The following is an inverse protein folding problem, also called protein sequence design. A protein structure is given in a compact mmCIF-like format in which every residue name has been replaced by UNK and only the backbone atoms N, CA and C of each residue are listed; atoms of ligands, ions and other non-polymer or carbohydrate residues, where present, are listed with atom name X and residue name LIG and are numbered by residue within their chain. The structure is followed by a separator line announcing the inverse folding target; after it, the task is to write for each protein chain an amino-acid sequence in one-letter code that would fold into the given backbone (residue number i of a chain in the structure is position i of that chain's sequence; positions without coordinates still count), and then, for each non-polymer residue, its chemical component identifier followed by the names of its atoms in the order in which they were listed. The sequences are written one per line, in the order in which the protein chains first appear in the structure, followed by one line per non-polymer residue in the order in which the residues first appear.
data_IF_986529468610
#
_entry.id   IF_986529468610
#
_cell.length_a   1.000
_cell.length_b   1.000
_cell.length_c   1.000
_cell.angle_alpha   90.00
_cell.angle_beta   90.00
_cell.angle_gamma   90.00
#
_symmetry.space_group_name_H-M   'P 1'
#
loop_
_entity.id
_entity.type
_entity.pdbx_description
1 polymer ?
#
# COMPACT_ATOMS: atom_id res chain seq x y z
N UNK A 1 -21.63 -11.62 17.80
CA UNK A 1 -22.15 -11.57 16.02
C UNK A 1 -21.31 -12.16 15.97
N UNK A 2 -21.05 -12.92 15.07
CA UNK A 2 -20.09 -13.61 14.09
C UNK A 2 -19.91 -13.37 12.07
N UNK A 3 -18.85 -12.98 11.82
CA UNK A 3 -19.05 -13.12 10.48
C UNK A 3 -17.79 -11.95 10.08
N UNK A 4 -18.04 -11.42 8.73
CA UNK A 4 -16.74 -10.38 7.87
C UNK A 4 -17.72 -9.34 6.96
N UNK A 5 -17.24 -8.20 7.18
CA UNK A 5 -17.68 -6.95 6.82
C UNK A 5 -16.46 -6.69 5.66
N UNK A 6 -16.51 -6.60 4.57
CA UNK A 6 -15.90 -6.05 3.74
C UNK A 6 -16.15 -4.41 3.52
N UNK A 7 -15.23 -3.64 4.74
CA UNK A 7 -15.32 -2.28 4.83
C UNK A 7 -15.22 -1.47 3.62
N UNK A 8 -15.43 -0.47 3.13
CA UNK A 8 -14.72 0.00 2.21
C UNK A 8 -14.28 1.61 3.05
N UNK A 9 -12.95 1.55 3.55
CA UNK A 9 -12.08 2.41 4.48
C UNK A 9 -12.13 3.89 3.63
N UNK A 10 -12.98 4.99 3.94
CA UNK A 10 -12.35 6.21 3.63
C UNK A 10 -10.61 6.22 3.63
N UNK A 11 -10.07 7.45 2.68
CA UNK A 11 -8.98 8.07 2.93
C UNK A 11 -9.17 8.75 4.42
N UNK A 12 -8.10 9.24 4.77
CA UNK A 12 -7.73 10.18 5.87
C UNK A 12 -7.87 9.67 7.56
N UNK A 13 -8.77 8.29 7.06
CA UNK A 13 -8.25 7.21 9.01
C UNK A 13 -7.59 6.52 8.42
N UNK A 14 -7.57 5.82 9.87
CA UNK A 14 -5.96 4.84 9.66
C UNK A 14 -7.29 3.37 9.73
N UNK A 15 -6.52 2.28 9.35
CA UNK A 15 -7.50 0.58 9.11
C UNK A 15 -7.77 0.43 10.81
N UNK A 16 -7.18 1.22 11.96
CA UNK A 16 -7.52 1.22 13.27
C UNK A 16 -9.15 2.04 13.78
N UNK A 17 -8.79 2.95 13.19
CA UNK A 17 -10.15 3.84 13.03
C UNK A 17 -11.24 3.47 12.31
N UNK A 18 -11.09 2.87 11.38
CA UNK A 18 -11.91 2.29 10.38
C UNK A 18 -12.48 0.81 11.41
N UNK A 19 -12.25 0.13 12.12
CA UNK A 19 -12.08 -0.99 13.09
C UNK A 19 -13.19 -0.03 14.32
N UNK A 20 -12.59 0.88 14.31
CA UNK A 20 -12.90 1.32 15.96
C UNK A 20 -14.87 2.13 15.07
N UNK A 21 -14.87 2.72 14.20
CA UNK A 21 -15.83 2.66 13.79
C UNK A 21 -16.91 1.89 13.74
N UNK A 22 -16.92 0.43 12.93
CA UNK A 22 -17.24 -0.63 13.00
C UNK A 22 -17.79 -1.15 14.09
N UNK A 23 -16.84 -1.27 15.35
CA UNK A 23 -16.88 -1.73 16.91
C UNK A 23 -17.91 -1.11 17.61
N UNK A 24 -18.50 0.28 17.09
CA UNK A 24 -19.35 1.51 17.65
C UNK A 24 -20.68 1.18 17.12
N UNK A 25 -20.56 0.72 16.16
CA UNK A 25 -22.07 0.46 14.87
C UNK A 25 -22.28 -0.41 15.64
N UNK A 26 -21.73 -1.63 15.45
CA UNK A 26 -22.07 -3.23 15.91
C UNK A 26 -22.34 -3.29 17.12
N UNK A 27 -21.70 -2.63 17.97
CA UNK A 27 -21.47 -3.25 19.47
C UNK A 27 -21.26 -4.63 19.42
N UNK A 28 -19.64 -4.41 18.62
CA UNK A 28 -19.37 -5.89 18.72
C UNK A 28 -18.11 -5.68 19.96
N UNK A 29 -17.34 -6.12 20.72
CA UNK A 29 -16.04 -5.73 21.01
C UNK A 29 -15.10 -7.01 20.76
N UNK A 30 -15.25 -7.58 20.10
CA UNK A 30 -14.30 -9.12 19.42
C UNK A 30 -14.27 -8.67 18.17
N UNK A 31 -13.62 -7.27 17.20
CA UNK A 31 -12.90 -7.01 16.13
C UNK A 31 -11.95 -6.81 15.44
N UNK A 32 -11.81 -7.08 14.42
CA UNK A 32 -10.65 -7.03 13.70
C UNK A 32 -10.38 -6.65 12.36
N UNK A 33 -9.14 -6.38 11.84
CA UNK A 33 -9.35 -6.85 10.11
C UNK A 33 -7.92 -7.37 9.99
N UNK A 34 -8.33 -7.74 8.36
CA UNK A 34 -6.58 -7.77 7.61
C UNK A 34 -6.18 -7.22 7.07
N UNK A 35 -4.98 -6.71 7.42
CA UNK A 35 -4.17 -6.14 6.23
C UNK A 35 -4.18 -4.97 6.09
N UNK A 36 -3.37 -4.02 6.77
CA UNK A 36 -3.34 -3.00 7.13
C UNK A 36 -3.45 -2.10 5.53
N UNK A 37 -4.05 -0.94 5.45
CA UNK A 37 -4.30 0.48 4.71
C UNK A 37 -3.58 1.48 5.04
N UNK A 38 -2.70 2.20 4.55
CA UNK A 38 -2.20 3.56 4.70
C UNK A 38 -3.14 4.71 5.00
N UNK A 39 -3.29 5.59 5.91
CA UNK A 39 -4.30 6.46 6.28
C UNK A 39 -4.69 7.02 4.82
N UNK A 40 -3.73 7.68 4.16
CA UNK A 40 -4.14 8.09 2.92
C UNK A 40 -5.06 7.30 1.97
N UNK A 41 -4.87 6.00 2.21
CA UNK A 41 -5.50 4.77 1.23
C UNK A 41 -6.78 5.00 1.23
N UNK A 42 -7.85 4.62 0.14
CA UNK A 42 -9.30 4.05 0.88
C UNK A 42 -9.27 2.67 -0.07
N UNK A 43 -10.68 2.10 -0.21
CA UNK A 43 -10.86 1.00 -0.81
C UNK A 43 -11.25 -0.33 0.36
N UNK A 44 -11.33 -1.64 -0.11
CA UNK A 44 -11.87 -2.26 0.84
C UNK A 44 -10.96 -3.22 1.94
N UNK A 45 -11.53 -3.46 3.12
CA UNK A 45 -10.58 -3.66 4.69
C UNK A 45 -11.45 -4.77 5.08
N UNK A 46 -11.48 -5.88 4.61
CA UNK A 46 -12.17 -6.88 5.42
C UNK A 46 -12.02 -6.98 7.02
N UNK A 47 -13.16 -6.50 7.62
CA UNK A 47 -13.49 -6.25 9.11
C UNK A 47 -13.77 -7.59 9.47
N UNK A 48 -13.74 -8.70 10.34
CA UNK A 48 -13.76 -9.68 11.08
C UNK A 48 -14.20 -9.32 12.57
N UNK A 49 -15.37 -9.80 12.85
CA UNK A 49 -16.22 -10.06 14.22
C UNK A 49 -16.39 -11.21 14.71
N UNK A 50 -16.48 -11.64 16.22
CA UNK A 50 -16.33 -12.09 17.22
C UNK A 50 -15.54 -13.55 16.53
N UNK A 51 -15.96 -14.76 16.65
CA UNK A 51 -15.24 -16.00 16.24
C UNK A 51 -14.73 -16.03 14.89
N UNK A 52 -14.80 -14.71 13.74
CA UNK A 52 -14.61 -15.27 12.67
C UNK A 52 -12.79 -14.19 12.77
N UNK A 53 -12.86 -13.41 13.74
CA UNK A 53 -11.54 -12.92 13.93
C UNK A 53 -10.42 -13.70 14.31
N UNK A 54 -10.80 -15.25 14.63
CA UNK A 54 -9.74 -16.38 14.15
C UNK A 54 -9.09 -16.62 12.87
N UNK A 55 -10.26 -16.56 11.38
CA UNK A 55 -9.67 -16.50 10.15
C UNK A 55 -8.31 -15.04 9.41
N UNK A 56 -8.79 -14.13 10.63
CA UNK A 56 -7.42 -13.16 9.87
C UNK A 56 -6.05 -13.43 9.75
N UNK A 57 -5.20 -14.52 10.32
CA UNK A 57 -4.15 -15.52 10.39
C UNK A 57 -4.51 -15.71 8.97
N UNK A 58 -5.34 -16.40 8.46
CA UNK A 58 -5.29 -17.23 7.21
C UNK A 58 -4.96 -16.01 5.92
N UNK A 59 -5.59 -14.87 6.19
CA UNK A 59 -5.75 -13.67 5.16
C UNK A 59 -4.35 -13.24 4.76
N UNK A 60 -3.76 -13.49 5.21
CA UNK A 60 -2.05 -12.77 5.06
C UNK A 60 -2.00 -13.94 3.40
N UNK A 61 -2.72 -15.04 3.00
CA UNK A 61 -1.97 -15.77 2.16
C UNK A 61 -2.80 -14.94 0.85
N UNK A 62 -3.74 -14.21 0.98
CA UNK A 62 -4.97 -13.42 -0.21
C UNK A 62 -4.04 -12.58 -1.26
N UNK A 63 -4.31 -12.72 -1.95
CA UNK A 63 -3.86 -11.49 -2.86
C UNK A 63 -4.44 -10.51 -2.65
N UNK A 64 -3.94 -9.31 -3.19
CA UNK A 64 -4.55 -8.33 -3.24
C UNK A 64 -4.25 -7.23 -4.36
N UNK A 65 -5.41 -7.04 -4.83
CA UNK A 65 -4.57 -5.87 -5.98
C UNK A 65 -5.42 -4.22 -5.57
N UNK A 66 -4.51 -3.55 -6.08
CA UNK A 66 -4.49 -2.04 -6.00
C UNK A 66 -4.22 -1.35 -7.35
N UNK A 67 -5.23 -0.35 -7.09
CA UNK A 67 -4.83 0.90 -8.18
C UNK A 67 -3.90 2.36 -7.37
N UNK A 68 -2.86 2.27 -8.27
CA UNK A 68 -2.31 3.27 -6.94
C UNK A 68 -1.28 3.93 -8.27
N UNK A 69 -1.82 5.89 -8.20
CA UNK A 69 -1.06 7.15 -9.00
C UNK A 69 -0.14 7.05 -7.79
N UNK A 70 1.20 7.56 -8.77
CA UNK A 70 1.90 7.87 -9.00
C UNK A 70 2.79 9.98 -9.60
N UNK A 71 3.37 10.36 -8.96
CA UNK A 71 3.79 11.64 -9.73
C UNK A 71 5.07 11.80 -9.54
N UNK A 72 6.21 11.63 -10.84
CA UNK A 72 7.11 11.77 -11.18
C UNK A 72 7.85 13.34 -10.92
N UNK A 73 8.67 13.38 -10.47
CA UNK A 73 9.70 14.40 -10.01
C UNK A 73 9.63 14.82 -8.76
N UNK A 74 9.44 14.47 -7.57
CA UNK A 74 9.48 14.50 -5.99
C UNK A 74 9.45 13.51 -5.80
N UNK A 75 10.88 13.39 -4.74
CA UNK A 75 11.29 12.85 -3.46
C UNK A 75 10.15 12.41 -2.30
N UNK A 76 9.89 11.73 -1.34
CA UNK A 76 9.17 12.45 -0.57
C UNK A 76 9.55 10.93 0.99
N UNK A 77 9.95 11.84 2.26
CA UNK A 77 10.49 10.54 2.97
C UNK A 77 9.76 9.49 3.56
N UNK A 78 8.22 9.77 3.05
CA UNK A 78 7.11 8.93 3.50
C UNK A 78 6.98 7.85 2.15
N UNK A 79 7.27 7.90 1.12
CA UNK A 79 7.71 7.76 -0.52
C UNK A 79 5.62 8.22 -0.92
N UNK A 80 5.06 8.39 -0.32
CA UNK A 80 3.83 9.17 -0.58
C UNK A 80 3.68 10.89 -0.30
N UNK A 81 2.45 11.43 -0.81
CA UNK A 81 2.24 12.79 -1.07
C UNK A 81 1.96 13.12 0.58
N UNK A 82 1.85 12.67 1.31
CA UNK A 82 1.92 13.34 2.78
C UNK A 82 3.31 13.35 3.45
N UNK A 83 4.60 13.00 3.01
CA UNK A 83 5.55 12.95 3.38
C UNK A 83 6.30 14.60 3.07
N UNK A 84 7.56 14.57 3.96
CA UNK A 84 8.46 16.07 2.86
C UNK A 84 9.03 15.74 1.96
N UNK A 85 9.59 16.66 0.98
CA UNK A 85 10.16 16.49 -0.11
C UNK A 85 11.59 16.30 0.67
N UNK A 86 12.57 15.18 0.04
CA UNK A 86 13.82 15.04 0.78
C UNK A 86 14.39 14.89 -0.95
N UNK A 87 15.51 14.54 -0.43
CA UNK A 87 16.53 13.80 -1.79
C UNK A 87 16.87 12.61 -1.04
N UNK A 88 16.95 11.80 -2.29
CA UNK A 88 16.80 10.09 -1.49
C UNK A 88 17.90 9.78 -1.60
N UNK A 89 18.56 8.96 -0.14
CA UNK A 89 19.64 9.01 0.21
C UNK A 89 20.67 8.00 -0.05
N UNK A 90 21.76 8.06 -0.49
CA UNK A 90 22.70 7.55 -0.58
C UNK A 90 22.76 5.67 -0.51
N UNK A 91 21.91 5.99 0.38
CA UNK A 91 22.18 4.49 0.86
C UNK A 91 20.73 3.79 -0.15
N UNK A 92 19.85 4.19 -0.15
CA UNK A 92 18.76 3.81 -1.23
C UNK A 92 19.22 3.80 -2.69
N UNK A 93 20.29 4.64 -3.34
CA UNK A 93 20.93 4.70 -4.16
C UNK A 93 21.89 3.80 -4.52
N UNK A 94 22.57 3.15 -3.65
CA UNK A 94 23.59 2.48 -3.77
C UNK A 94 23.47 1.02 -2.93
N UNK A 95 22.31 0.61 -2.58
CA UNK A 95 21.84 -0.42 -1.93
C UNK A 95 21.63 -1.46 -3.26
N UNK A 96 20.84 -1.10 -4.24
CA UNK A 96 20.79 -1.92 -4.90
C UNK A 96 20.93 -1.53 -6.52
N UNK A 97 22.74 -1.20 -6.49
CA UNK A 97 23.65 -1.06 -7.41
C UNK A 97 22.55 -0.47 -8.64
N UNK A 98 21.61 0.39 -8.43
CA UNK A 98 21.06 1.36 -9.22
C UNK A 98 21.94 2.60 -9.02
N UNK A 99 22.98 3.07 -10.20
CA UNK A 99 23.14 4.03 -10.90
C UNK A 99 22.17 5.14 -10.96
N UNK A 100 21.53 5.88 -9.58
CA UNK A 100 20.54 7.25 -10.53
C UNK A 100 21.20 8.11 -11.32
N UNK A 101 20.82 8.49 -12.49
CA UNK A 101 21.92 9.03 -13.49
C UNK A 101 21.85 10.99 -12.34
N UNK A 102 23.07 11.00 -12.98
CA UNK A 102 23.40 12.21 -12.03
C UNK A 102 22.42 13.43 -11.55
N UNK A 103 21.31 13.38 -12.67
CA UNK A 103 20.26 14.74 -12.53
C UNK A 103 19.73 14.89 -10.94
N UNK A 104 19.50 13.78 -10.37
CA UNK A 104 19.42 13.88 -8.86
C UNK A 104 20.00 13.80 -7.80
N UNK A 105 21.55 14.50 -8.11
CA UNK A 105 21.93 14.73 -6.91
C UNK A 105 22.02 16.36 -6.64
N UNK A 106 21.19 17.50 -7.20
CA UNK A 106 21.40 18.62 -6.74
C UNK A 106 20.02 18.66 -5.89
N UNK A 107 19.88 19.58 -4.72
CA UNK A 107 18.79 20.29 -4.14
C UNK A 107 17.70 21.07 -4.97
N UNK A 108 18.58 21.30 -5.71
CA UNK A 108 17.58 21.84 -6.92
C UNK A 108 16.96 21.03 -7.50
N UNK A 109 15.72 20.51 -7.61
CA UNK A 109 15.15 20.01 -8.76
C UNK A 109 15.07 20.46 -9.72
N UNK A 110 16.29 19.73 -10.94
CA UNK A 110 16.47 20.40 -12.11
C UNK A 110 15.47 20.15 -13.04
N UNK A 111 14.50 21.48 -13.57
CA UNK A 111 13.92 21.76 -14.05
C UNK A 111 13.46 21.22 -15.25
N UNK A 112 14.46 20.13 -15.48
CA UNK A 112 14.49 19.30 -16.58
C UNK A 112 14.28 17.95 -16.58
N UNK A 113 12.47 17.73 -15.70
CA UNK A 113 12.92 16.21 -15.31
C UNK A 113 12.39 15.60 -17.28
N UNK A 114 13.40 14.85 -17.54
CA UNK A 114 12.93 14.01 -18.91
C UNK A 114 11.98 12.89 -18.82
N UNK A 115 11.07 13.53 -19.19
CA UNK A 115 9.39 13.05 -19.47
C UNK A 115 9.99 11.16 -20.39
N UNK A 116 9.75 9.75 -19.43
CA UNK A 116 9.52 8.97 -20.10
C UNK A 116 8.90 8.61 -20.96
N UNK A 117 9.47 7.81 -22.46
CA UNK A 117 8.33 7.29 -23.10
C UNK A 117 7.51 6.38 -22.75
N UNK A 118 6.30 6.12 -23.20
CA UNK A 118 5.31 5.56 -22.92
C UNK A 118 5.89 3.90 -22.79
N UNK A 119 6.89 3.45 -23.80
CA UNK A 119 7.34 1.88 -24.07
C UNK A 119 8.11 1.49 -23.14
N UNK A 120 9.10 2.43 -22.65
CA UNK A 120 10.08 2.64 -21.31
C UNK A 120 9.70 2.37 -20.20
N UNK A 121 8.58 3.20 -19.95
CA UNK A 121 7.43 2.89 -18.60
C UNK A 121 6.60 1.30 -18.61
N UNK A 122 6.50 1.83 -19.66
CA UNK A 122 6.12 -0.24 -19.63
C UNK A 122 6.59 -1.48 -19.68
N UNK A 123 8.31 -1.09 -20.46
CA UNK A 123 9.16 -2.25 -20.28
C UNK A 123 10.03 -2.11 -18.63
N UNK A 124 9.65 -1.35 -18.03
CA UNK A 124 10.50 -1.06 -16.99
C UNK A 124 9.05 -1.79 -15.85
N UNK A 125 7.95 -1.26 -15.79
CA UNK A 125 7.23 -2.38 -15.14
C UNK A 125 7.01 -3.54 -14.82
N UNK A 126 7.32 -4.11 -16.82
CA UNK A 126 7.57 -6.03 -16.66
C UNK A 126 8.20 -6.12 -15.78
N UNK A 127 9.34 -5.79 -15.36
CA UNK A 127 10.50 -6.45 -15.10
C UNK A 127 10.35 -6.07 -13.33
N UNK A 128 9.14 -5.48 -13.03
CA UNK A 128 8.47 -5.85 -11.43
C UNK A 128 7.33 -6.95 -11.53
N UNK A 129 7.36 -7.86 -12.29
CA UNK A 129 6.42 -9.05 -12.52
C UNK A 129 6.75 -10.05 -12.05
N UNK A 130 6.72 -10.97 -11.44
CA UNK A 130 7.21 -11.98 -10.91
C UNK A 130 7.82 -12.00 -9.29
N UNK A 131 8.69 -13.11 -8.83
CA UNK A 131 9.11 -13.10 -7.45
C UNK A 131 9.97 -12.10 -7.29
N UNK A 132 10.07 -11.38 -6.47
CA UNK A 132 11.42 -10.93 -6.06
C UNK A 132 11.80 -10.48 -4.56
N UNK A 133 12.81 -10.30 -3.74
CA UNK A 133 13.36 -9.20 -2.78
C UNK A 133 12.21 -8.20 -2.81
N UNK A 134 11.82 -6.91 -1.54
CA UNK A 134 11.14 -5.95 -1.37
C UNK A 134 11.60 -5.23 -0.46
N UNK A 135 12.34 -4.52 -0.14
CA UNK A 135 12.80 -3.58 0.90
C UNK A 135 11.42 -2.42 1.15
N UNK A 136 11.06 -2.82 2.37
CA UNK A 136 9.88 -2.42 3.30
C UNK A 136 10.12 -0.59 3.62
N UNK A 137 8.77 0.00 3.59
CA UNK A 137 9.36 1.49 3.93
C UNK A 137 9.44 1.84 5.19
N UNK A 138 10.58 2.32 5.50
CA UNK A 138 10.87 2.59 7.19
C UNK A 138 9.34 3.13 7.67
N UNK A 139 8.31 3.66 7.02
CA UNK A 139 7.12 3.96 7.61
C UNK A 139 6.35 2.62 7.47
N UNK A 140 6.52 1.67 7.80
CA UNK A 140 5.66 0.39 8.06
C UNK A 140 5.46 -0.03 9.38
N UNK A 141 4.47 -0.42 10.01
CA UNK A 141 4.25 -1.73 11.12
C UNK A 141 5.12 -2.57 11.53
N UNK A 142 5.82 -2.88 10.38
CA UNK A 142 6.83 -4.24 10.94
C UNK A 142 7.66 -3.48 11.99
N UNK A 143 7.94 -4.72 12.97
CA UNK A 143 8.57 -4.59 14.46
C UNK A 143 10.35 -4.99 14.11
N UNK A 144 10.71 -4.25 14.87
CA UNK A 144 12.17 -4.56 14.81
C UNK A 144 12.53 -4.45 16.30
N UNK A 145 12.78 -4.93 16.79
CA UNK A 145 13.56 -5.00 18.54
C UNK A 145 11.80 -4.94 19.09
N UNK A 146 10.99 -5.26 18.92
CA UNK A 146 9.46 -5.27 19.59
C UNK A 146 8.97 -3.88 19.23
N UNK A 147 9.53 -2.57 18.57
CA UNK A 147 8.85 -1.52 18.02
C UNK A 147 8.76 -0.96 16.86
N UNK A 148 8.12 -0.47 16.25
CA UNK A 148 7.47 -0.52 15.03
C UNK A 148 8.10 0.39 13.99
N UNK A 149 8.65 0.24 13.21
CA UNK A 149 9.28 0.29 12.35
C UNK A 149 9.16 2.19 12.47
N UNK A 150 7.49 2.51 11.94
CA UNK A 150 7.29 4.03 11.97
C UNK A 150 7.84 4.37 13.10
N UNK A 151 8.10 4.23 14.19
CA UNK A 151 8.64 5.12 15.37
C UNK A 151 9.78 5.39 15.55
N UNK A 152 10.50 4.52 14.86
CA UNK A 152 12.32 4.76 14.69
C UNK A 152 12.01 6.03 13.47
N UNK A 153 11.77 5.68 12.38
CA UNK A 153 11.40 7.33 11.32
C UNK A 153 11.47 8.32 11.93
N UNK A 154 9.98 8.54 12.86
CA UNK A 154 9.40 9.57 13.30
C UNK A 154 10.19 9.84 14.46
N UNK A 155 11.12 9.03 15.19
CA UNK A 155 12.67 9.48 16.20
C UNK A 155 13.50 10.57 15.53
N UNK A 156 13.78 9.47 13.82
CA UNK A 156 15.25 10.11 12.92
C UNK A 156 15.95 8.89 13.46
N UNK A 157 15.73 7.88 14.02
CA UNK A 157 16.45 6.91 14.17
C UNK A 157 16.61 6.00 12.76
N UNK A 158 17.80 5.71 12.77
CA UNK A 158 17.80 4.47 11.44
C UNK A 158 17.69 3.66 11.73
N UNK A 159 17.02 2.84 11.09
CA UNK A 159 16.53 1.36 11.34
C UNK A 159 16.79 0.34 9.78
N UNK A 160 17.62 -0.66 9.86
CA UNK A 160 17.47 -1.43 8.89
C UNK A 160 16.27 -2.55 8.91
N UNK A 161 15.82 -2.49 7.88
CA UNK A 161 14.40 -3.99 7.58
C UNK A 161 14.99 -4.93 7.05
N UNK A 162 14.79 -5.79 7.13
CA UNK A 162 14.36 -7.20 6.55
C UNK A 162 14.21 -6.69 5.05
N UNK A 163 15.17 -7.35 4.02
CA UNK A 163 14.36 -7.89 3.02
C UNK A 163 12.83 -9.03 3.09
N UNK A 164 11.90 -8.73 2.08
CA UNK A 164 11.01 -9.75 2.16
C UNK A 164 10.59 -10.13 0.71
N UNK A 165 10.35 -11.56 0.31
CA UNK A 165 10.07 -12.01 -1.08
C UNK A 165 8.56 -12.10 -1.29
N UNK A 166 8.60 -11.09 -2.09
CA UNK A 166 6.99 -10.78 -2.23
C UNK A 166 6.77 -10.92 -3.88
N UNK A 167 5.22 -11.39 -4.01
CA UNK A 167 4.98 -11.67 -6.09
C UNK A 167 4.50 -10.41 -6.01
N UNK A 168 4.89 -10.07 -7.44
CA UNK A 168 4.04 -9.39 -8.25
C UNK A 168 3.51 -10.46 -9.43
N UNK A 169 1.97 -10.72 -8.86
CA UNK A 169 1.65 -11.71 -9.94
C UNK A 169 0.70 -10.67 -11.02
N UNK A 170 0.74 -9.53 -11.24
CA UNK A 170 0.10 -8.87 -12.66
C UNK A 170 0.58 -7.07 -12.36
N UNK A 171 1.39 -6.52 -13.07
CA UNK A 171 1.16 -4.83 -12.87
C UNK A 171 0.90 -4.19 -14.59
N UNK A 172 0.40 -3.60 -14.40
CA UNK A 172 -0.71 -2.99 -15.68
C UNK A 172 -0.33 -1.25 -15.37
N UNK A 173 0.45 -0.74 -16.59
CA UNK A 173 0.12 0.66 -17.03
C UNK A 173 -1.67 0.93 -17.11
N UNK A 174 -2.34 1.73 -16.51
CA UNK A 174 -3.96 1.86 -16.73
C UNK A 174 -3.75 3.29 -17.44
N UNK A 175 -2.70 4.26 -16.76
CA UNK A 175 -3.14 5.61 -17.42
C UNK A 175 -1.74 6.58 -17.56
N UNK A 176 -1.21 7.02 -17.99
CA UNK A 176 0.15 7.80 -18.45
C UNK A 176 -0.25 9.29 -19.40
N UNK A 177 0.26 10.03 -17.90
CA UNK A 177 0.44 11.35 -18.51
C UNK A 177 1.33 12.63 -17.79
N UNK A 178 2.04 12.47 -18.01
CA UNK A 178 3.59 12.99 -17.65
C UNK A 178 2.89 14.11 -16.68
N UNK A 179 3.36 14.55 -15.44
CA UNK A 179 4.05 13.81 -14.36
C UNK A 179 3.27 12.98 -14.26
N UNK A 180 2.56 12.31 -14.51
CA UNK A 180 1.36 11.33 -13.81
C UNK A 180 1.45 9.97 -14.62
N UNK A 181 1.34 8.89 -13.35
CA UNK A 181 1.04 7.27 -14.40
C UNK A 181 0.19 6.82 -13.15
N UNK A 182 -0.70 5.56 -13.63
CA UNK A 182 -1.36 5.04 -12.82
C UNK A 182 -1.28 3.85 -13.02
N UNK A 183 -0.60 2.55 -12.06
CA UNK A 183 -1.12 1.35 -12.12
C UNK A 183 -1.42 0.44 -11.59
N UNK A 184 -2.07 -0.74 -12.22
CA UNK A 184 -3.19 -1.61 -11.57
C UNK A 184 -2.00 -2.87 -11.17
N UNK A 185 -2.22 -3.10 -9.96
CA UNK A 185 -0.99 -4.35 -9.15
C UNK A 185 -1.95 -5.39 -8.43
N UNK A 186 -1.82 -6.07 -9.10
CA UNK A 186 -1.99 -7.77 -7.94
C UNK A 186 -0.84 -8.43 -7.76
N UNK A 187 -0.63 -8.31 -6.06
CA UNK A 187 0.46 -8.95 -5.65
C UNK A 187 -0.18 -10.19 -4.30
N UNK A 188 0.83 -10.78 -3.95
CA UNK A 188 0.82 -11.46 -2.47
C UNK A 188 0.72 -10.22 -1.63
N UNK A 189 0.34 -10.98 -0.34
CA UNK A 189 0.69 -10.25 1.23
C UNK A 189 1.60 -9.99 1.06
N UNK A 190 1.92 -9.03 2.11
CA UNK A 190 3.10 -8.10 2.72
C UNK A 190 3.60 -7.11 1.61
N UNK A 191 3.03 -7.24 0.29
CA UNK A 191 3.49 -6.24 -0.43
C UNK A 191 3.29 -4.90 -0.30
N UNK A 192 4.62 -4.43 -0.03
CA UNK A 192 4.40 -2.35 0.19
C UNK A 192 4.46 -1.58 -1.34
N UNK A 193 2.96 -1.50 -1.78
CA UNK A 193 3.11 -1.07 -3.03
C UNK A 193 3.78 0.57 -3.07
N UNK A 194 3.84 1.43 -1.50
CA UNK A 194 4.57 2.51 -1.98
C UNK A 194 6.58 2.07 -2.05
N UNK A 195 6.93 1.04 -1.46
CA UNK A 195 8.09 0.62 -1.94
C UNK A 195 8.28 0.10 -3.55
N UNK A 196 7.27 -0.82 -3.88
CA UNK A 196 7.30 -1.38 -5.26
C UNK A 196 7.24 0.29 -6.35
N UNK A 197 6.45 0.81 -6.07
CA UNK A 197 7.19 2.34 -6.80
C UNK A 197 8.01 3.24 -6.52
N UNK A 198 8.73 3.17 -5.43
CA UNK A 198 9.94 3.92 -5.02
C UNK A 198 11.01 3.32 -6.26
N UNK A 199 10.96 2.16 -5.99
CA UNK A 199 12.10 0.98 -6.58
C UNK A 199 11.70 1.01 -8.09
N UNK A 200 10.53 0.94 -8.85
CA UNK A 200 10.02 1.43 -10.33
C UNK A 200 10.57 2.83 -10.23
N UNK A 201 10.49 3.82 -9.72
CA UNK A 201 10.80 5.13 -9.54
C UNK A 201 12.64 5.34 -9.55
N UNK A 202 12.88 4.20 -9.07
CA UNK A 202 14.42 4.45 -9.17
C UNK A 202 14.97 3.85 -10.07
N UNK A 203 14.59 2.54 -10.79
CA UNK A 203 14.67 1.77 -12.17
C UNK A 203 14.41 2.85 -13.49
N UNK A 204 13.57 3.82 -13.35
CA UNK A 204 13.23 4.61 -14.12
C UNK A 204 14.66 5.96 -14.31
N UNK A 205 15.08 6.07 -13.19
CA UNK A 205 16.22 7.22 -12.85
C UNK A 205 15.71 8.69 -12.20
N UNK A 206 14.13 8.82 -12.33
CA UNK A 206 13.17 9.66 -12.03
C UNK A 206 12.88 9.76 -10.44
N UNK A 207 13.14 10.77 -9.95
CA UNK A 207 12.29 10.71 -8.32
C UNK A 207 10.71 10.55 -8.40
N UNK A 208 9.92 9.87 -7.87
CA UNK A 208 8.53 10.05 -7.59
C UNK A 208 7.75 9.50 -6.09
N UNK A 209 6.69 10.05 -6.05
CA UNK A 209 5.45 10.17 -4.88
C UNK A 209 4.58 9.40 -5.16
N UNK A 210 3.93 8.83 -4.15
CA UNK A 210 2.21 8.15 -4.52
C UNK A 210 1.57 9.07 -4.10
N UNK A 211 0.75 9.35 -4.84
CA UNK A 211 -0.24 10.40 -4.65
C UNK A 211 -1.37 10.35 -4.00
N UNK A 212 -2.03 8.47 -4.56
CA UNK A 212 -3.30 7.90 -4.41
C UNK A 212 -3.17 6.48 -3.94
N UNK A 213 -3.98 5.79 -3.47
CA UNK A 213 -4.06 4.22 -3.22
C UNK A 213 -5.31 3.56 -3.24
N UNK A 214 -5.88 3.02 -3.97
CA UNK A 214 -7.09 2.17 -3.73
C UNK A 214 -6.75 0.74 -3.68
N UNK A 215 -7.32 0.27 -2.55
CA UNK A 215 -7.11 -1.10 -2.68
C UNK A 215 -8.44 -2.34 -3.32
N UNK A 216 -8.58 -2.51 -4.50
CA UNK A 216 -9.68 -2.62 -4.78
C UNK A 216 -10.14 -4.52 -5.08
N UNK A 217 -9.24 -5.43 -3.92
CA UNK A 217 -9.59 -6.36 -3.81
C UNK A 217 -8.52 -7.17 -3.05
N UNK A 218 -9.72 -8.11 -1.92
CA UNK A 218 -8.17 -8.96 -0.75
C UNK A 218 -8.73 -10.17 -1.25
N UNK A 219 -8.60 -11.01 -1.66
CA UNK A 219 -9.13 -12.22 -1.66
C UNK A 219 -10.59 -12.57 -2.33
N UNK A 220 -11.16 -13.29 -1.80
CA UNK A 220 -12.40 -13.12 -2.50
C UNK A 220 -13.29 -11.79 -2.25
N UNK A 221 -13.27 -10.53 -1.36
CA UNK A 221 -13.59 -9.64 -0.85
C UNK A 221 -12.90 -8.33 -2.25
N UNK A 222 -14.18 -7.84 -3.07
CA UNK A 222 -13.52 -7.09 -3.89
C UNK A 222 -14.36 -5.30 -3.60
N UNK A 223 -13.84 -4.58 -3.86
CA UNK A 223 -14.29 -3.01 -3.64
C UNK A 223 -16.06 -2.52 -4.23
N UNK A 224 -16.95 -3.30 -5.31
CA UNK A 224 -17.58 -3.54 -5.16
C UNK A 224 -18.86 -4.06 -3.95
N UNK A 225 -18.29 -4.90 -3.58
CA UNK A 225 -19.25 -5.41 -2.31
C UNK A 225 -18.88 -5.03 -1.49
N UNK A 226 -17.84 -4.12 -0.89
CA UNK A 226 -16.88 -3.46 0.14
C UNK A 226 -18.65 -2.15 0.74
N UNK A 227 -18.81 -2.06 2.25
CA UNK A 227 -20.04 -1.23 2.51
C UNK A 227 -19.26 -0.12 3.53
N UNK A 228 -19.82 1.24 3.59
CA UNK A 228 -19.63 2.30 3.99
C UNK A 228 -20.32 2.41 5.33
N UNK A 229 -19.60 3.24 5.98
CA UNK A 229 -20.19 3.01 7.69
C UNK A 229 -21.52 4.06 7.27
N UNK A 230 -22.29 4.35 6.22
CA UNK A 230 -23.60 4.96 6.47
C UNK A 230 -24.31 3.94 5.98
N UNK A 231 -23.90 2.99 5.49
CA UNK A 231 -24.91 1.54 4.89
C UNK A 231 -24.52 0.79 6.08
N UNK A 232 -23.43 0.65 7.15
CA UNK A 232 -23.52 -0.05 8.10
C UNK A 232 -24.69 0.39 9.03
N UNK A 233 -24.89 1.98 9.37
CA UNK A 233 -25.62 2.61 10.43
C UNK A 233 -27.04 2.08 9.79
N UNK A 234 -27.13 1.73 8.55
CA UNK A 234 -28.49 1.90 8.66
C UNK A 234 -29.67 0.10 8.48
N UNK A 235 -28.31 -0.40 8.42
CA UNK A 235 -28.31 -2.49 7.76
C UNK A 235 -27.91 -3.06 8.95
N UNK A 236 -26.89 -2.66 9.82
CA UNK A 236 -26.33 -3.29 10.90
C UNK A 236 -26.07 -4.53 10.42
N UNK A 237 -26.40 -5.35 11.42
CA UNK A 237 -25.46 -6.85 10.58
C UNK A 237 -25.37 -7.80 9.63
N UNK A 238 -27.28 -7.02 9.15
CA UNK A 238 -27.47 -7.82 8.07
C UNK A 238 -26.87 -7.29 6.67
N UNK A 239 -25.38 -7.05 6.59
CA UNK A 239 -24.61 -6.38 5.95
C UNK A 239 -23.19 -8.02 5.94
N UNK A 240 -23.11 -8.24 7.21
CA UNK A 240 -21.96 -9.54 7.45
C UNK A 240 -21.86 -10.57 6.69
N UNK A 241 -20.83 -10.53 6.11
CA UNK A 241 -20.83 -11.86 4.96
C UNK A 241 -20.51 -13.23 6.06
N UNK A 242 -21.19 -14.39 5.52
CA UNK A 242 -20.92 -15.78 6.45
C UNK A 242 -19.74 -15.81 6.47
N UNK A 243 -19.01 -16.65 7.45
CA UNK A 243 -17.18 -17.21 7.85
C UNK A 243 -16.77 -17.88 6.63
N UNK A 244 -17.50 -18.51 5.74
CA UNK A 244 -17.27 -19.53 4.98
C UNK A 244 -16.86 -18.68 3.46
N UNK A 245 -17.27 -17.38 3.64
CA UNK A 245 -16.43 -16.87 2.61
C UNK A 245 -15.11 -16.31 2.54
N UNK A 246 -14.43 -16.52 3.43
CA UNK A 246 -12.95 -16.55 3.91
C UNK A 246 -12.08 -17.38 3.44
N UNK A 247 -13.15 -18.89 3.22
CA UNK A 247 -12.29 -20.41 2.86
C UNK A 247 -12.91 -20.96 1.72
N UNK A 248 -13.40 -19.90 0.38
CA UNK A 248 -13.88 -20.22 -0.64
C UNK A 248 -12.53 -19.68 -1.62
#
# INVERSE_FOLDING_TARGET
MDGILPFLKPPGITSHDAVAICRRILKEKRIGHSGTLDPMAYGVLPVFLGKATRLIEYTDEFDKTYVAEWKLGTFTDTEDSSGQPVLPDNDMLLRDGIVLNRAIQSTEISTTIVKPGFEELVSILRKFAGVQDQRPSKYSAIKVNGIRAYEYARKGIPVELPLRQIHIKNIELIAYGFPFFTVRVTCSGGTYIRSLLRDICIALGIPGAMTSLARTQVGPFDIGSAKMAEELMLHGESLLLPTDTAVS
#
